data_IF_579502498556
#
_entry.id   IF_579502498556
#
_cell.length_a   1.000
_cell.length_b   1.000
_cell.length_c   1.000
_cell.angle_alpha   90.00
_cell.angle_beta   90.00
_cell.angle_gamma   90.00
#
_symmetry.space_group_name_H-M   'P 1'
#
loop_
_entity.id
_entity.type
_entity.pdbx_description
1 polymer ?
#
# COMPACT_ATOMS: atom_id res chain seq x y z
N UNK A 1 18.38 0.76 -3.48
CA UNK A 1 17.04 0.88 -3.29
C UNK A 1 16.23 0.22 -2.24
N UNK A 2 15.29 1.17 -1.50
CA UNK A 2 14.85 1.08 -0.38
C UNK A 2 14.48 -0.87 -0.50
N UNK A 3 14.38 -1.52 0.52
CA UNK A 3 13.25 -2.72 0.17
C UNK A 3 12.20 -2.45 0.94
N UNK A 4 11.82 -1.41 1.34
CA UNK A 4 10.64 -1.24 2.51
C UNK A 4 9.42 -0.97 1.85
N UNK A 5 8.14 -2.02 1.80
CA UNK A 5 7.06 -2.26 1.29
C UNK A 5 6.41 -0.48 0.87
N UNK A 6 6.25 0.18 1.03
CA UNK A 6 6.34 1.64 0.87
C UNK A 6 7.22 2.22 -0.83
N UNK A 7 8.41 1.71 -0.68
CA UNK A 7 9.04 2.11 -1.64
C UNK A 7 9.07 0.92 -2.72
N UNK A 8 8.16 -0.18 -2.85
CA UNK A 8 7.90 -1.11 -4.10
C UNK A 8 6.95 -0.20 -4.83
N UNK A 9 7.07 -0.77 -6.03
CA UNK A 9 5.75 -0.25 -7.48
C UNK A 9 5.67 -1.65 -8.31
N UNK A 10 6.54 -2.91 -8.15
CA UNK A 10 6.63 -3.76 -8.92
C UNK A 10 6.42 -5.16 -8.38
N UNK A 11 6.43 -5.04 -7.54
CA UNK A 11 5.87 -6.43 -6.83
C UNK A 11 4.34 -7.02 -6.63
N UNK A 12 3.86 -7.83 -7.11
CA UNK A 12 2.83 -8.24 -7.36
C UNK A 12 2.57 -9.55 -6.64
N UNK A 13 2.44 -9.54 -5.78
CA UNK A 13 1.93 -10.37 -4.85
C UNK A 13 0.43 -11.46 -5.40
N UNK A 14 -0.30 -11.26 -5.84
CA UNK A 14 -1.73 -11.63 -6.44
C UNK A 14 -2.19 -10.46 -7.49
N UNK A 15 -1.98 -11.04 -8.82
CA UNK A 15 -2.71 -10.21 -9.95
C UNK A 15 -4.34 -9.91 -10.10
N UNK A 16 -4.95 -11.01 -9.32
CA UNK A 16 -6.29 -11.55 -9.71
C UNK A 16 -6.80 -10.81 -8.34
N UNK A 17 -6.40 -10.52 -7.06
CA UNK A 17 -6.35 -9.99 -5.87
C UNK A 17 -6.04 -8.07 -6.36
N UNK A 18 -5.47 -7.48 -6.98
CA UNK A 18 -5.93 -6.40 -7.57
C UNK A 18 -6.73 -6.07 -8.21
N UNK A 19 -6.85 -7.02 -9.41
CA UNK A 19 -7.93 -6.85 -10.09
C UNK A 19 -8.97 -6.28 -9.24
N UNK A 20 -9.56 -7.40 -8.72
CA UNK A 20 -10.91 -7.43 -8.03
C UNK A 20 -10.82 -6.00 -7.12
N UNK A 21 -9.82 -5.41 -5.83
CA UNK A 21 -9.41 -4.05 -5.44
C UNK A 21 -10.18 -3.01 -6.20
N UNK A 22 -9.69 -2.81 -7.66
CA UNK A 22 -9.46 -2.08 -8.84
C UNK A 22 -11.11 -1.58 -9.38
N UNK A 23 -11.82 -3.01 -9.34
CA UNK A 23 -13.15 -3.27 -10.02
C UNK A 23 -13.85 -2.88 -8.94
N UNK A 24 -13.87 -3.05 -7.30
CA UNK A 24 -14.76 -3.03 -6.32
C UNK A 24 -14.49 -1.13 -6.17
N UNK A 25 -13.12 -0.58 -6.31
CA UNK A 25 -13.42 0.85 -6.28
C UNK A 25 -13.43 1.66 -7.71
N UNK A 26 -13.11 1.17 -8.83
CA UNK A 26 -14.19 1.69 -9.74
C UNK A 26 -15.45 1.90 -9.75
N UNK A 27 -16.29 0.78 -9.92
CA UNK A 27 -17.73 0.65 -9.30
C UNK A 27 -18.26 1.40 -8.18
N UNK A 28 -17.30 2.21 -7.30
CA UNK A 28 -17.68 2.79 -5.98
C UNK A 28 -18.53 1.68 -4.98
N UNK A 29 -18.10 0.88 -4.87
CA UNK A 29 -18.46 -0.66 -3.89
C UNK A 29 -17.57 -1.09 -3.17
N UNK A 30 -16.09 -0.01 -3.15
CA UNK A 30 -15.09 -0.71 -2.39
C UNK A 30 -15.61 -0.47 -0.69
N UNK A 31 -15.11 -1.92 -0.06
CA UNK A 31 -15.57 -2.11 1.78
C UNK A 31 -14.46 -1.12 1.81
N UNK A 32 -15.28 -0.63 3.30
CA UNK A 32 -14.43 0.30 4.25
C UNK A 32 -13.31 -0.51 5.03
N UNK A 33 -13.26 -1.66 5.27
CA UNK A 33 -11.88 -2.34 5.75
C UNK A 33 -12.07 -3.31 4.98
N UNK A 34 -10.28 -3.97 4.63
CA UNK A 34 -10.09 -4.78 4.36
C UNK A 34 -9.13 -5.68 4.81
N UNK A 35 -9.04 -6.99 4.98
CA UNK A 35 -8.05 -7.95 5.76
C UNK A 35 -7.43 -8.53 4.85
N UNK A 36 -6.09 -8.35 4.22
CA UNK A 36 -5.19 -9.14 3.66
C UNK A 36 -4.12 -9.99 4.78
N UNK A 37 -4.89 -11.42 3.95
CA UNK A 37 -4.21 -12.82 4.94
C UNK A 37 -3.28 -13.43 3.68
N UNK A 38 -2.47 -14.24 4.21
CA UNK A 38 -1.21 -15.20 3.39
C UNK A 38 -0.27 -15.02 4.11
N UNK A 39 0.90 -15.91 4.13
CA UNK A 39 1.95 -16.13 5.26
C UNK A 39 2.50 -14.98 4.93
N UNK A 40 4.26 -15.02 5.88
CA UNK A 40 4.87 -13.26 5.91
C UNK A 40 5.48 -13.38 4.64
N UNK A 41 6.09 -12.29 4.19
CA UNK A 41 7.04 -11.98 2.64
C UNK A 41 6.02 -12.31 1.61
N UNK A 42 4.77 -12.48 1.77
CA UNK A 42 3.76 -12.40 0.59
C UNK A 42 3.47 -11.34 0.44
N UNK A 43 4.13 -10.43 0.26
CA UNK A 43 3.74 -8.84 -0.36
C UNK A 43 2.36 -7.92 0.57
N UNK A 44 2.13 -8.26 1.10
CA UNK A 44 0.54 -7.79 1.95
C UNK A 44 0.84 -6.43 2.41
N UNK A 45 1.66 -5.93 3.05
CA UNK A 45 2.23 -4.46 3.44
C UNK A 45 2.19 -3.45 1.89
N UNK A 46 2.98 -4.20 0.85
CA UNK A 46 3.12 -3.67 -0.66
C UNK A 46 1.92 -3.60 -1.39
N UNK A 47 1.14 -4.62 -0.93
CA UNK A 47 -0.25 -4.49 -1.58
C UNK A 47 -0.87 -3.41 -1.18
N UNK A 48 -0.96 -3.21 0.52
CA UNK A 48 -1.93 -1.98 0.78
C UNK A 48 -1.44 -0.64 -0.05
N UNK A 49 0.40 -0.14 0.37
CA UNK A 49 0.78 0.83 0.07
C UNK A 49 0.15 1.02 -1.57
N UNK A 50 0.12 0.25 -2.52
CA UNK A 50 -0.33 0.17 -3.93
C UNK A 50 -2.30 0.41 -3.90
N UNK A 51 -2.61 -0.02 -3.13
CA UNK A 51 -3.93 0.50 -2.91
C UNK A 51 -3.58 1.91 -2.56
N UNK A 52 -3.37 1.70 -1.62
CA UNK A 52 -3.68 3.34 -1.28
C UNK A 52 -3.17 4.74 -2.06
N UNK A 53 -1.91 3.89 -3.00
CA UNK A 53 -1.54 5.31 -4.01
C UNK A 53 -3.09 5.60 -4.78
N UNK A 54 -3.23 4.62 -5.35
CA UNK A 54 -5.03 4.60 -6.13
C UNK A 54 -5.68 5.15 -5.23
N UNK A 55 -6.00 4.86 -4.18
CA UNK A 55 -7.07 5.61 -3.88
C UNK A 55 -7.09 7.19 -3.26
N UNK A 56 -5.70 7.53 -2.98
CA UNK A 56 -5.03 8.68 -3.08
C UNK A 56 -4.94 9.60 -4.07
N UNK A 57 -5.54 8.85 -5.09
CA UNK A 57 -5.36 9.59 -6.83
C UNK A 57 -4.09 9.60 -6.90
N UNK A 58 -3.26 9.07 -6.91
CA UNK A 58 -1.91 8.94 -8.14
C UNK A 58 -2.00 8.36 -9.41
N UNK A 59 -1.62 8.73 -9.80
CA UNK A 59 -1.76 8.62 -11.38
C UNK A 59 -1.32 7.33 -12.00
N UNK A 60 -2.55 6.74 -12.72
CA UNK A 60 -2.14 5.21 -12.80
C UNK A 60 -1.24 5.06 -13.66
N UNK A 61 0.05 3.48 -13.13
CA UNK A 61 0.71 3.06 -14.43
C UNK A 61 0.65 1.78 -14.94
N UNK A 62 -0.05 1.56 -15.83
CA UNK A 62 -0.66 0.14 -16.11
C UNK A 62 0.36 -0.61 -16.47
N UNK A 63 1.62 -0.11 -17.10
CA UNK A 63 3.21 -1.08 -16.77
C UNK A 63 3.00 -2.06 -15.66
N UNK A 64 2.75 -1.65 -14.51
CA UNK A 64 2.98 -2.20 -12.96
C UNK A 64 1.76 -2.98 -12.63
N UNK A 65 1.16 -3.41 -13.52
CA UNK A 65 0.13 -3.97 -12.84
C UNK A 65 -1.55 -3.57 -12.77
N UNK A 66 -2.41 -3.84 -12.30
CA UNK A 66 -3.93 -3.24 -12.10
C UNK A 66 -3.72 -2.05 -11.09
N UNK A 67 -2.91 -2.32 -9.79
CA UNK A 67 -3.12 -1.20 -8.36
C UNK A 67 -1.13 -0.55 -9.16
N UNK A 68 -0.60 -0.68 -10.17
CA UNK A 68 0.15 0.42 -10.66
C UNK A 68 -0.06 1.64 -11.08
N UNK A 69 0.45 2.48 -10.06
CA UNK A 69 0.81 3.85 -10.08
C UNK A 69 2.35 4.57 -10.42
N UNK A 70 1.71 5.90 -11.04
CA UNK A 70 3.51 6.60 -11.27
C UNK A 70 4.27 6.78 -9.35
N UNK A 71 5.52 6.66 -9.90
CA UNK A 71 5.96 6.80 -8.99
C UNK A 71 6.57 8.00 -8.61
N UNK A 72 6.73 8.98 -9.83
CA UNK A 72 6.63 10.32 -10.03
C UNK A 72 5.62 11.36 -9.32
N UNK A 73 4.43 10.38 -9.40
CA UNK A 73 3.35 11.59 -8.87
C UNK A 73 3.39 12.25 -7.64
N UNK A 74 3.12 12.92 -7.25
CA UNK A 74 2.60 13.98 -5.82
C UNK A 74 2.79 12.56 -4.85
N UNK A 75 1.55 11.85 -5.20
CA UNK A 75 0.85 11.01 -3.86
C UNK A 75 1.98 9.98 -3.73
N UNK A 76 2.72 9.18 -4.57
CA UNK A 76 3.49 8.56 -4.22
C UNK A 76 4.65 8.80 -4.16
N UNK A 77 5.00 9.76 -4.43
CA UNK A 77 6.14 10.46 -3.42
C UNK A 77 5.92 10.82 -1.98
N UNK A 78 4.78 11.64 -1.93
CA UNK A 78 4.11 11.35 -0.48
C UNK A 78 4.39 10.34 0.87
N UNK A 79 3.55 9.05 0.21
CA UNK A 79 3.70 8.32 0.58
C UNK A 79 4.63 7.50 0.74
N UNK A 80 6.22 7.43 -0.40
CA UNK A 80 7.21 7.11 0.15
C UNK A 80 7.76 7.65 1.28
N UNK A 81 7.66 9.12 1.10
CA UNK A 81 8.03 9.92 2.48
C UNK A 81 7.29 9.59 3.54
N UNK A 82 6.28 9.12 3.92
CA UNK A 82 5.25 9.21 5.07
C UNK A 82 5.25 10.45 5.56
N UNK A 83 4.73 11.53 4.28
CA UNK A 83 4.50 12.87 4.56
C UNK A 83 2.90 12.60 4.24
N UNK A 84 2.00 11.77 3.21
CA UNK A 84 0.75 11.94 2.72
C UNK A 84 -0.28 12.62 3.81
N UNK A 85 -0.78 13.40 3.67
CA UNK A 85 -1.81 13.92 5.12
C UNK A 85 -2.58 13.11 5.33
N UNK A 86 -3.24 12.47 4.20
CA UNK A 86 -4.32 11.57 4.24
C UNK A 86 -4.03 10.17 4.41
N UNK A 87 -2.87 9.70 4.87
CA UNK A 87 -2.48 8.31 4.90
C UNK A 87 -2.13 7.91 6.35
N UNK A 88 -2.51 7.33 7.29
CA UNK A 88 -2.35 7.09 8.33
C UNK A 88 -1.95 5.69 8.49
N UNK A 89 -0.06 5.11 8.70
CA UNK A 89 0.21 3.78 8.73
C UNK A 89 0.55 3.43 10.60
N UNK A 90 -0.23 2.88 10.77
CA UNK A 90 0.00 2.22 11.96
C UNK A 90 0.63 0.53 12.07
N UNK A 91 1.81 0.71 12.99
CA UNK A 91 2.83 -0.04 13.04
C UNK A 91 3.26 -0.06 14.23
N UNK A 92 3.89 -1.01 15.09
CA UNK A 92 4.55 -1.42 16.24
C UNK A 92 6.18 -0.64 16.29
N UNK A 93 6.32 0.34 17.05
CA UNK A 93 7.55 0.75 17.30
C UNK A 93 8.28 -0.63 17.83
N UNK A 94 9.55 -0.43 17.49
CA UNK A 94 10.77 -1.26 17.86
C UNK A 94 11.56 -0.62 18.84
N UNK A 95 11.85 -0.56 19.80
CA UNK A 95 12.55 0.15 20.77
C UNK A 95 13.46 -0.64 21.41
N UNK A 96 15.22 -0.55 21.64
CA UNK A 96 15.74 -1.58 21.87
C UNK A 96 15.95 -2.49 21.65
N UNK A 97 15.34 -2.85 20.21
CA UNK A 97 15.22 -4.19 19.49
C UNK A 97 13.86 -5.19 20.33
N UNK A 98 12.87 -4.43 21.00
CA UNK A 98 11.35 -5.00 21.27
C UNK A 98 10.89 -4.27 20.72
N UNK A 99 9.98 -4.84 19.79
CA UNK A 99 8.78 -4.45 19.78
C UNK A 99 7.59 -4.16 20.43
N UNK A 100 7.35 -2.64 20.73
CA UNK A 100 5.96 -2.62 21.84
C UNK A 100 4.82 -3.23 21.74
N UNK A 101 4.31 -3.44 22.79
CA UNK A 101 3.06 -4.28 23.23
C UNK A 101 1.87 -3.49 22.40
N UNK A 102 2.01 -1.98 22.55
CA UNK A 102 0.76 -1.37 22.10
C UNK A 102 1.25 -0.55 20.84
N UNK A 103 0.12 -0.12 19.57
CA UNK A 103 0.23 0.69 19.08
C UNK A 103 -0.52 1.98 19.31
N UNK A 104 0.26 3.29 19.45
CA UNK A 104 -0.03 4.32 19.96
C UNK A 104 -0.07 5.35 18.66
N UNK A 105 -1.02 5.83 18.79
CA UNK A 105 -1.42 7.23 17.53
C UNK A 105 -0.90 8.24 17.97
#
# INVERSE_FOLDING_TARGET
MSEHPRDRFDLIPDAAAEAAFVDAQSRGRLHHAWLLCGVEGSGKATFAYRAARRLLGAAPDPSRGPLGADPYDPVSRQIAAQSHPDLLVLERLVEGGKTKKSISV
#
